data_IF_770008578942
#
_entry.id   IF_770008578942
#
_cell.length_a   1.000
_cell.length_b   1.000
_cell.length_c   1.000
_cell.angle_alpha   90.00
_cell.angle_beta   90.00
_cell.angle_gamma   90.00
#
_symmetry.space_group_name_H-M   'P 1'
#
loop_
_entity.id
_entity.type
_entity.pdbx_description
1 polymer ?
#
# COMPACT_ATOMS: atom_id res chain seq x y z
N UNK A 1 -33.19 -4.31 -1.46
CA UNK A 1 -32.41 -5.07 -0.53
C UNK A 1 -30.81 -5.43 -0.91
N UNK A 2 -29.94 -4.81 -0.22
CA UNK A 2 -28.30 -5.17 -0.70
C UNK A 2 -28.22 -6.08 0.12
N UNK A 3 -27.45 -7.22 -0.58
CA UNK A 3 -27.07 -8.43 -0.46
C UNK A 3 -25.20 -7.83 0.21
N UNK A 4 -25.58 -8.99 1.71
CA UNK A 4 -24.30 -8.54 2.54
C UNK A 4 -24.10 -10.20 3.20
N UNK A 5 -22.92 -9.69 2.60
CA UNK A 5 -22.11 -11.09 3.32
C UNK A 5 -20.32 -10.87 3.72
N UNK A 6 -19.66 -11.42 4.61
CA UNK A 6 -18.25 -10.90 5.37
C UNK A 6 -17.31 -10.50 3.97
N UNK A 7 -17.51 -10.93 3.14
CA UNK A 7 -16.59 -10.63 1.90
C UNK A 7 -16.57 -8.47 1.62
N UNK A 8 -18.47 -8.66 1.44
CA UNK A 8 -18.91 -7.26 0.90
C UNK A 8 -18.71 -6.11 2.55
N UNK A 9 -18.78 -6.35 3.78
CA UNK A 9 -19.04 -5.66 4.96
C UNK A 9 -17.35 -5.64 5.07
N UNK A 10 -15.94 -6.10 4.64
CA UNK A 10 -14.95 -6.03 4.63
C UNK A 10 -14.59 -4.46 3.86
N UNK A 11 -15.20 -4.75 2.72
CA UNK A 11 -14.72 -3.41 1.71
C UNK A 11 -15.35 -2.32 2.05
N UNK A 12 -16.80 -2.57 2.80
CA UNK A 12 -17.50 -1.66 2.81
C UNK A 12 -16.91 -0.66 4.53
N UNK A 13 -16.26 -1.63 5.05
CA UNK A 13 -15.79 -0.78 6.97
C UNK A 13 -14.43 -0.61 6.39
N UNK A 14 -13.55 -1.17 5.38
CA UNK A 14 -12.26 -0.86 5.31
C UNK A 14 -11.52 0.67 5.04
N UNK A 15 -11.23 1.58 6.56
CA UNK A 15 -10.80 2.90 6.56
C UNK A 15 -8.67 2.63 6.19
N UNK A 16 -8.89 4.13 6.30
CA UNK A 16 -7.32 4.26 5.70
C UNK A 16 -6.77 4.73 7.61
N UNK A 17 -5.95 3.58 7.93
CA UNK A 17 -5.63 4.18 9.23
C UNK A 17 -3.93 4.59 9.72
N UNK A 18 -3.92 5.87 10.46
CA UNK A 18 -2.72 6.44 10.74
C UNK A 18 -1.92 7.02 11.70
N UNK A 19 -2.43 6.14 13.25
CA UNK A 19 -1.81 5.86 13.77
C UNK A 19 -1.77 4.28 14.33
N UNK A 20 -0.53 3.73 14.52
CA UNK A 20 -0.52 2.37 14.80
C UNK A 20 0.35 2.66 16.34
N UNK A 21 0.33 1.17 16.98
CA UNK A 21 0.41 0.26 18.13
C UNK A 21 2.52 0.20 17.86
N UNK A 22 3.14 0.39 18.76
CA UNK A 22 4.50 0.37 18.50
C UNK A 22 4.50 -1.27 18.79
N UNK A 23 5.38 -2.07 17.70
CA UNK A 23 5.38 -3.83 17.89
C UNK A 23 4.64 -4.05 16.11
N UNK A 24 5.73 -5.15 15.79
CA UNK A 24 5.32 -5.63 14.69
C UNK A 24 4.22 -6.92 14.35
N UNK A 25 3.29 -6.98 13.29
CA UNK A 25 2.40 -7.60 13.37
C UNK A 25 3.37 -9.03 13.02
N UNK A 26 2.34 -9.75 13.26
CA UNK A 26 2.66 -11.45 13.53
C UNK A 26 3.63 -11.67 11.81
N UNK A 27 3.93 -12.39 11.52
CA UNK A 27 4.78 -13.19 10.45
C UNK A 27 3.69 -13.92 10.00
N UNK A 28 2.87 -14.49 10.48
CA UNK A 28 1.60 -15.38 10.03
C UNK A 28 0.81 -14.53 9.07
N UNK A 29 0.44 -12.66 9.99
CA UNK A 29 -0.29 -12.11 9.57
C UNK A 29 0.37 -11.47 7.98
N UNK A 30 1.71 -11.04 8.67
CA UNK A 30 2.29 -10.55 7.18
C UNK A 30 2.33 -11.63 6.47
N UNK A 31 2.26 -12.62 6.00
CA UNK A 31 2.89 -13.67 4.84
C UNK A 31 1.00 -13.75 4.28
N UNK A 32 0.15 -13.43 5.33
CA UNK A 32 -1.37 -13.46 4.71
C UNK A 32 -1.85 -12.48 3.69
N UNK A 33 -1.30 -11.02 4.14
CA UNK A 33 -1.10 -10.01 3.24
C UNK A 33 -1.18 -9.84 2.31
N UNK A 34 0.32 -10.85 2.53
CA UNK A 34 1.07 -11.00 1.26
C UNK A 34 0.46 -11.73 0.35
N UNK A 35 0.40 -12.83 0.60
CA UNK A 35 -0.48 -14.04 -0.40
C UNK A 35 -1.66 -13.08 -1.07
N UNK A 36 -2.92 -12.43 -0.44
CA UNK A 36 -3.57 -11.81 -0.96
C UNK A 36 -3.38 -10.61 -1.76
N UNK A 37 -1.81 -10.08 -1.75
CA UNK A 37 -2.10 -8.96 -2.56
C UNK A 37 -1.33 -10.17 -4.10
N UNK A 38 -0.60 -10.89 -4.00
CA UNK A 38 -0.02 -11.62 -5.05
C UNK A 38 -1.05 -11.94 -5.54
N UNK A 39 -2.63 -12.43 -4.91
CA UNK A 39 -3.82 -12.75 -5.96
C UNK A 39 -4.51 -11.80 -6.58
N UNK A 40 -4.14 -10.40 -6.83
CA UNK A 40 -4.49 -9.43 -7.49
C UNK A 40 -4.45 -9.89 -8.52
N UNK A 41 -5.78 -9.37 -9.48
CA UNK A 41 -5.67 -9.55 -10.96
C UNK A 41 -4.19 -9.05 -11.47
N UNK A 42 -3.81 -9.28 -13.24
CA UNK A 42 -2.96 -8.40 -14.01
C UNK A 42 -3.74 -8.65 -15.31
N UNK A 43 -3.36 -7.82 -15.79
CA UNK A 43 -3.86 -7.60 -17.37
C UNK A 43 -3.23 -8.97 -18.43
N UNK A 44 -4.13 -9.69 -18.43
CA UNK A 44 -2.96 -10.92 -19.65
C UNK A 44 -2.44 -12.17 -18.57
N UNK A 45 -2.49 -12.01 -17.49
CA UNK A 45 -2.60 -12.53 -16.17
C UNK A 45 -0.02 -12.63 -16.57
N UNK A 46 0.29 -11.69 -16.44
CA UNK A 46 1.20 -10.74 -16.44
C UNK A 46 2.62 -11.21 -15.43
N UNK A 47 1.87 -10.40 -14.22
CA UNK A 47 2.33 -10.26 -12.82
C UNK A 47 3.72 -9.57 -12.85
N UNK A 48 2.85 -8.02 -13.45
CA UNK A 48 4.73 -7.46 -13.39
C UNK A 48 4.93 -6.81 -12.48
N UNK A 49 4.41 -7.46 -11.02
CA UNK A 49 4.45 -6.36 -10.06
C UNK A 49 5.58 -7.50 -8.77
N UNK A 50 6.29 -6.70 -8.02
CA UNK A 50 7.22 -6.77 -7.18
C UNK A 50 6.99 -6.24 -5.88
N UNK A 51 6.59 -6.91 -4.53
CA UNK A 51 6.46 -6.20 -3.02
C UNK A 51 7.72 -6.11 -2.73
N UNK A 52 8.39 -4.99 -1.76
CA UNK A 52 9.28 -4.93 -1.21
C UNK A 52 8.96 -4.89 0.47
N UNK A 53 9.22 -5.63 1.15
CA UNK A 53 8.99 -5.76 2.79
C UNK A 53 9.77 -4.92 3.20
N UNK A 54 9.69 -4.13 3.81
CA UNK A 54 10.26 -3.14 4.82
C UNK A 54 9.75 -3.32 6.42
N UNK A 55 10.65 -4.23 7.16
CA UNK A 55 9.99 -4.02 8.59
C UNK A 55 11.78 -2.99 9.71
N UNK A 56 12.53 -3.15 8.87
CA UNK A 56 13.74 -2.00 9.50
C UNK A 56 13.63 -1.17 9.84
N UNK A 57 13.18 -0.59 11.13
CA UNK A 57 12.96 0.62 11.21
C UNK A 57 13.55 2.05 10.71
N UNK A 58 15.05 1.75 10.41
CA UNK A 58 16.15 2.59 10.08
C UNK A 58 15.80 2.92 8.26
N UNK A 59 15.60 1.61 7.71
CA UNK A 59 15.07 1.84 6.36
C UNK A 59 13.72 2.67 6.70
N UNK A 60 12.71 2.32 6.77
CA UNK A 60 11.34 2.70 7.20
C UNK A 60 11.42 4.21 7.38
N UNK A 61 12.85 5.12 8.48
CA UNK A 61 12.84 6.14 8.41
C UNK A 61 13.24 6.91 7.16
N UNK A 62 14.47 6.21 6.41
CA UNK A 62 14.95 6.74 5.10
C UNK A 62 13.92 7.00 4.02
N UNK A 63 12.96 5.85 3.95
CA UNK A 63 12.00 5.80 2.95
C UNK A 63 10.90 6.88 3.58
N UNK A 64 10.52 7.29 4.60
CA UNK A 64 9.47 8.33 5.02
C UNK A 64 10.45 9.69 4.68
N UNK A 65 11.27 9.79 4.67
CA UNK A 65 12.11 11.04 4.95
C UNK A 65 11.97 11.51 3.03
N UNK A 66 12.59 10.30 2.04
CA UNK A 66 12.36 10.34 0.65
C UNK A 66 10.79 10.86 0.03
N UNK A 67 10.21 10.19 0.95
CA UNK A 67 8.79 10.77 0.52
C UNK A 67 8.23 12.20 0.90
N UNK A 68 8.54 12.66 1.76
CA UNK A 68 8.44 13.47 3.02
C UNK A 68 9.11 14.79 1.76
N UNK A 69 10.44 14.39 1.68
CA UNK A 69 11.28 15.78 0.79
C UNK A 69 10.53 15.60 -0.87
N UNK A 70 9.72 14.45 -1.41
CA UNK A 70 9.22 14.46 -2.72
C UNK A 70 8.05 15.15 -2.39
N UNK A 71 7.65 15.13 -1.44
CA UNK A 71 6.31 16.04 -0.88
C UNK A 71 6.35 17.18 -1.17
N UNK A 72 7.53 17.59 -0.74
CA UNK A 72 8.10 19.42 -0.85
C UNK A 72 7.50 19.47 0.88
N UNK A 73 7.45 18.44 2.03
CA UNK A 73 7.40 18.53 3.47
C UNK A 73 8.18 17.72 4.36
N UNK A 74 8.95 18.54 4.04
CA UNK A 74 10.45 18.61 5.30
C UNK A 74 9.61 17.98 6.45
N UNK A 75 10.43 16.98 7.62
CA UNK A 75 10.06 16.95 8.82
C UNK A 75 8.45 16.27 9.38
N UNK A 76 7.92 15.77 8.18
CA UNK A 76 6.43 15.07 8.16
C UNK A 76 6.59 13.39 8.49
N UNK A 77 6.07 12.62 8.69
CA UNK A 77 6.26 11.32 8.77
C UNK A 77 5.14 11.10 8.17
N UNK A 78 5.22 10.73 6.80
CA UNK A 78 4.28 9.93 5.96
C UNK A 78 3.57 9.07 6.61
N UNK A 79 4.62 8.09 6.99
CA UNK A 79 4.37 6.64 7.59
C UNK A 79 3.59 6.38 8.59
N UNK A 80 3.65 7.38 9.35
CA UNK A 80 2.84 7.60 10.76
C UNK A 80 3.23 6.36 11.84
N UNK A 81 4.58 6.13 11.55
CA UNK A 81 4.90 5.52 12.43
C UNK A 81 4.81 4.06 12.38
N UNK A 82 4.03 3.78 11.03
CA UNK A 82 3.57 2.55 10.63
C UNK A 82 5.06 1.35 10.82
N UNK A 83 4.79 0.20 12.27
CA UNK A 83 5.86 -0.78 11.77
C UNK A 83 6.29 -1.69 10.49
N UNK A 84 5.88 -1.26 10.02
CA UNK A 84 5.66 -2.51 8.31
C UNK A 84 5.22 -1.73 7.33
N UNK A 85 6.27 -1.42 6.39
CA UNK A 85 5.58 -0.80 4.55
C UNK A 85 5.84 -2.16 3.77
N UNK A 86 5.15 -2.10 2.70
CA UNK A 86 5.12 -2.89 1.93
C UNK A 86 5.32 -1.55 0.44
N UNK A 87 6.37 -2.09 -0.26
CA UNK A 87 6.55 -0.73 -1.38
C UNK A 87 6.15 -1.87 -2.13
N UNK A 88 5.03 -1.48 -3.02
CA UNK A 88 4.06 -2.06 -4.61
C UNK A 88 5.64 -1.23 -5.69
N UNK A 89 6.02 -1.70 -6.18
CA UNK A 89 6.84 -1.86 -7.63
C UNK A 89 6.43 -2.49 -8.56
N UNK A 90 6.61 -1.90 -10.01
CA UNK A 90 5.86 -2.69 -11.14
C UNK A 90 6.90 -2.67 -12.07
N UNK A 91 6.60 -3.35 -13.59
CA UNK A 91 7.71 -3.17 -14.51
C UNK A 91 7.29 -2.31 -15.56
N UNK A 92 7.59 -1.32 -15.62
CA UNK A 92 7.16 -0.21 -16.85
C UNK A 92 6.94 -0.82 -17.85
N UNK A 93 7.90 -1.70 -18.53
CA UNK A 93 7.61 -2.14 -19.82
C UNK A 93 6.03 -2.65 -19.83
N UNK A 94 5.40 -3.19 -18.41
CA UNK A 94 4.04 -3.59 -19.35
C UNK A 94 3.45 -2.32 -18.85
N UNK A 95 2.43 -1.91 -20.06
CA UNK A 95 1.26 -0.87 -20.21
C UNK A 95 0.68 -0.36 -19.16
N UNK A 96 0.03 -1.65 -18.37
CA UNK A 96 -1.01 -1.70 -17.38
C UNK A 96 -0.10 -1.67 -16.01
N UNK A 97 0.65 -1.55 -15.84
CA UNK A 97 1.53 -1.78 -15.04
C UNK A 97 1.50 -0.57 -13.34
N UNK A 98 0.46 0.62 -13.27
CA UNK A 98 0.08 0.97 -12.46
C UNK A 98 -1.31 0.46 -11.88
N UNK A 99 -1.68 -0.07 -13.04
CA UNK A 99 -3.33 -0.07 -12.41
C UNK A 99 -2.80 -2.09 -12.23
N UNK A 100 -1.97 -2.53 -12.56
CA UNK A 100 -1.81 -4.19 -11.88
C UNK A 100 -1.36 -3.84 -10.27
N UNK A 101 -0.53 -2.54 -10.33
CA UNK A 101 0.26 -2.68 -8.64
C UNK A 101 -0.91 -1.84 -8.13
N UNK A 102 -1.69 -0.73 -8.45
CA UNK A 102 -3.05 -0.55 -7.53
C UNK A 102 -4.09 -1.55 -7.28
N UNK A 103 -4.27 -2.54 -7.84
CA UNK A 103 -5.38 -3.81 -7.25
C UNK A 103 -4.92 -4.19 -6.56
N UNK A 104 -2.79 -4.79 -6.37
CA UNK A 104 -2.07 -5.92 -5.28
C UNK A 104 -2.55 -4.66 -4.35
N UNK A 105 -2.18 -3.10 -4.38
CA UNK A 105 -2.09 -2.59 -2.93
C UNK A 105 -3.59 -2.13 -2.38
N UNK A 106 -4.82 -2.64 -2.83
CA UNK A 106 -6.17 -2.70 -3.13
C UNK A 106 -6.52 -4.03 -2.31
N UNK A 107 -5.76 -4.86 -2.67
CA UNK A 107 -5.53 -6.24 -1.80
C UNK A 107 -5.34 -6.16 -0.44
N UNK A 108 -3.72 -5.86 -0.56
CA UNK A 108 -3.25 -5.86 0.42
C UNK A 108 -3.70 -4.52 1.44
N UNK A 109 -4.49 -4.06 1.52
CA UNK A 109 -5.89 -3.47 2.11
C UNK A 109 -6.48 -3.84 2.74
N UNK A 110 -7.50 -4.44 1.70
CA UNK A 110 -8.16 -5.40 1.76
C UNK A 110 -8.36 -6.55 2.86
N UNK A 111 -6.46 -7.18 2.70
CA UNK A 111 -6.64 -8.38 3.85
C UNK A 111 -6.51 -7.95 5.27
N UNK A 112 -5.41 -6.77 5.00
CA UNK A 112 -5.47 -6.20 6.23
C UNK A 112 -6.35 -6.02 7.54
N UNK A 113 -7.42 -5.30 6.74
CA UNK A 113 -8.82 -5.06 7.50
C UNK A 113 -9.41 -6.17 7.55
N UNK A 114 -9.66 -7.34 7.26
CA UNK A 114 -9.97 -8.71 7.44
C UNK A 114 -9.14 -9.63 8.45
N UNK A 115 -8.15 -9.24 8.82
CA UNK A 115 -7.06 -9.49 9.45
C UNK A 115 -7.40 -8.97 11.13
N UNK A 116 -8.02 -7.47 10.90
CA UNK A 116 -7.97 -6.41 12.10
C UNK A 116 -6.63 -5.51 12.03
N UNK A 117 -5.77 -5.52 11.01
CA UNK A 117 -4.33 -4.99 11.04
C UNK A 117 -5.18 -3.32 10.07
N UNK A 118 -4.33 -2.51 10.72
CA UNK A 118 -4.59 -0.82 9.97
C UNK A 118 -3.72 -1.11 9.15
N UNK A 119 -3.99 -0.15 7.94
CA UNK A 119 -3.77 0.02 6.45
C UNK A 119 -3.63 1.36 6.13
N UNK A 120 -2.40 1.93 5.08
CA UNK A 120 -3.36 3.16 4.31
C UNK A 120 -1.96 3.20 3.36
N UNK A 121 -2.87 3.61 1.89
CA UNK A 121 -2.18 3.36 1.08
C UNK A 121 -1.19 5.28 1.18
N UNK A 122 0.08 5.42 0.94
CA UNK A 122 0.97 6.60 0.59
C UNK A 122 1.55 6.38 -0.88
N UNK A 123 0.94 7.20 -1.02
CA UNK A 123 1.54 7.73 -2.49
C UNK A 123 2.71 8.18 -2.48
N UNK A 124 3.37 8.42 -4.04
CA UNK A 124 4.77 8.99 -4.27
C UNK A 124 6.00 8.24 -4.65
N UNK A 125 5.76 6.72 -4.45
CA UNK A 125 6.62 5.46 -4.36
C UNK A 125 7.42 5.87 -5.42
N UNK A 126 6.97 6.18 -7.13
CA UNK A 126 7.05 6.58 -7.95
C UNK A 126 8.77 7.68 -8.01
N UNK A 127 8.23 8.59 -7.44
CA UNK A 127 8.42 10.12 -7.08
C UNK A 127 10.32 10.36 -5.96
N UNK A 128 9.80 8.83 -5.19
CA UNK A 128 10.87 8.82 -4.15
C UNK A 128 11.96 7.76 -4.85
N UNK A 129 11.67 6.66 -5.57
CA UNK A 129 12.62 6.17 -6.59
C UNK A 129 13.36 6.57 -7.67
N UNK A 130 12.78 7.60 -8.15
CA UNK A 130 13.24 8.54 -9.17
C UNK A 130 14.27 9.76 -8.89
N UNK A 131 14.22 9.83 -7.21
CA UNK A 131 15.54 10.51 -7.03
C UNK A 131 17.17 9.96 -6.32
N UNK A 132 17.76 10.25 -6.55
CA UNK A 132 19.35 9.87 -6.93
C UNK A 132 19.06 8.39 -5.60
N UNK A 133 18.95 8.76 -4.53
CA UNK A 133 19.43 8.13 -3.36
C UNK A 133 17.70 7.25 -3.36
N UNK A 134 17.09 7.19 -3.83
CA UNK A 134 16.34 6.58 -4.41
C UNK A 134 16.58 5.08 -5.54
N UNK A 135 17.16 5.77 -6.39
CA UNK A 135 18.06 4.56 -7.24
C UNK A 135 19.06 3.79 -6.58
N UNK A 136 19.74 4.52 -5.78
CA UNK A 136 20.83 3.81 -5.45
C UNK A 136 20.41 3.15 -4.35
N UNK A 137 19.33 2.87 -3.46
CA UNK A 137 18.63 2.25 -2.63
C UNK A 137 17.87 1.06 -3.51
N UNK A 138 17.58 0.96 -4.52
CA UNK A 138 17.43 -0.15 -5.84
C UNK A 138 18.31 -0.81 -6.00
N UNK A 139 19.35 0.20 -6.09
CA UNK A 139 20.51 -0.55 -7.27
C UNK A 139 21.21 -1.84 -5.79
N UNK A 140 21.19 -1.20 -4.66
CA UNK A 140 21.49 -2.17 -3.57
C UNK A 140 20.65 -3.28 -3.26
N UNK A 141 19.74 -2.96 -3.14
CA UNK A 141 18.34 -3.91 -3.21
C UNK A 141 18.27 -5.15 -4.16
N UNK A 142 19.09 -4.78 -5.05
CA UNK A 142 19.26 -5.76 -6.36
C UNK A 142 18.13 -5.95 -7.16
N UNK A 143 17.60 -4.64 -7.19
CA UNK A 143 15.87 -4.13 -8.03
C UNK A 143 16.64 -3.24 -9.75
N UNK A 144 15.89 -4.24 -10.76
CA UNK A 144 16.25 -3.50 -11.85
C UNK A 144 15.12 -2.34 -11.90
N UNK A 145 16.33 -1.70 -13.06
CA UNK A 145 15.65 -0.30 -13.35
C UNK A 145 14.18 -0.42 -13.71
N UNK A 146 13.72 -0.80 -14.25
CA UNK A 146 12.21 -1.21 -14.77
C UNK A 146 11.36 -1.49 -13.95
N UNK A 147 11.56 -1.58 -12.73
CA UNK A 147 10.49 -1.46 -11.75
C UNK A 147 10.53 -0.13 -11.20
N UNK A 148 9.66 0.31 -11.15
CA UNK A 148 8.88 1.38 -10.58
C UNK A 148 8.00 1.83 -9.66
N UNK A 149 8.19 2.84 -8.68
CA UNK A 149 7.19 2.90 -7.65
C UNK A 149 5.76 3.25 -8.45
N UNK A 150 4.75 2.22 -7.70
CA UNK A 150 3.28 2.22 -7.52
C UNK A 150 2.18 3.20 -6.34
N UNK A 151 2.91 2.68 -5.07
CA UNK A 151 2.39 3.34 -3.98
C UNK A 151 3.38 2.67 -2.59
N UNK A 152 3.14 2.77 -1.66
CA UNK A 152 3.18 2.50 -0.39
C UNK A 152 2.09 1.67 0.43
N UNK A 153 2.01 0.43 0.68
CA UNK A 153 0.78 0.12 2.02
C UNK A 153 1.31 0.16 3.25
N UNK A 154 1.62 1.19 4.13
CA UNK A 154 1.50 1.33 5.49
C UNK A 154 1.17 -0.13 6.36
N UNK A 155 1.70 -0.56 6.96
CA UNK A 155 0.99 -1.89 8.40
C UNK A 155 1.26 -1.82 9.36
N UNK A 156 0.41 -2.16 10.43
CA UNK A 156 0.29 -2.33 11.56
C UNK A 156 -0.94 -2.59 12.76
N UNK A 157 -0.74 -2.98 13.90
CA UNK A 157 -1.91 -2.84 14.93
C UNK A 157 -2.78 -1.34 15.05
N UNK A 158 -3.78 -1.16 14.70
CA UNK A 158 -4.35 0.43 14.53
C UNK A 158 -4.31 0.77 16.39
N UNK A 159 -4.03 2.04 16.51
CA UNK A 159 -3.98 2.70 17.71
C UNK A 159 -5.03 3.71 17.46
N UNK A 160 -6.30 3.53 18.73
CA UNK A 160 -7.26 4.28 18.58
C UNK A 160 -8.59 4.28 17.97
N UNK A 161 -9.44 5.03 17.67
CA UNK A 161 -10.88 4.12 16.74
C UNK A 161 -10.39 4.72 15.10
N UNK A 162 -11.53 3.64 14.98
CA UNK A 162 -11.05 3.40 13.38
C UNK A 162 -12.62 5.00 12.46
N UNK A 163 -11.26 5.71 11.86
CA UNK A 163 -12.24 6.70 11.26
C UNK A 163 -13.79 6.25 10.74
N UNK A 164 -14.56 6.97 10.67
CA UNK A 164 -16.01 7.12 10.80
C UNK A 164 -15.84 7.15 8.83
N UNK A 165 -17.14 6.42 8.38
CA UNK A 165 -16.64 6.89 6.65
C UNK A 165 -17.50 7.60 6.23
N UNK A 166 -17.00 8.68 5.75
CA UNK A 166 -17.82 9.67 5.23
C UNK A 166 -18.46 9.20 3.83
N UNK A 167 -19.28 10.06 3.58
CA UNK A 167 -20.52 9.58 2.51
C UNK A 167 -19.71 9.72 1.39
N UNK A 168 -20.50 8.99 0.61
CA UNK A 168 -20.10 9.27 -0.82
C UNK A 168 -20.89 10.10 -1.59
N UNK A 169 -20.38 10.83 -3.07
CA UNK A 169 -20.70 11.97 -3.43
C UNK A 169 -22.12 11.39 -4.33
N UNK A 170 -23.47 12.19 -4.26
CA UNK A 170 -24.90 12.11 -5.10
C UNK A 170 -23.50 11.36 -6.45
N UNK A 171 -24.21 10.88 -7.34
CA UNK A 171 -24.72 10.44 -8.78
C UNK A 171 -22.83 9.89 -9.28
N UNK A 172 -22.46 9.43 -8.20
CA UNK A 172 -21.50 8.18 -8.40
C UNK A 172 -21.81 7.44 -9.60
N UNK A 173 -22.91 6.96 -9.83
CA UNK A 173 -23.10 6.02 -10.75
C UNK A 173 -24.22 6.26 -11.39
N UNK A 174 -23.88 6.17 -12.77
CA UNK A 174 -24.28 6.82 -13.89
C UNK A 174 -25.39 5.40 -14.84
N UNK A 175 -26.43 5.52 -14.73
CA UNK A 175 -27.14 4.12 -14.97
C UNK A 175 -27.71 4.00 -16.80
N UNK A 176 -27.12 3.37 -17.81
CA UNK A 176 -27.65 3.59 -18.85
C UNK A 176 -27.93 2.78 -19.40
N UNK A 177 -29.68 2.66 -19.59
CA UNK A 177 -30.62 2.08 -19.92
C UNK A 177 -30.69 1.69 -21.58
#
# INVERSE_FOLDING_TARGET
MTIMNKALDNLLERRSIRSYKPGQISDDELKSVLKAGLAAPSAMNRQPTVLLVVQDKATIQLLSKLNALVMGKEGIDPFYGAPTVIVVLSDRNIPTHVEDGSLVLGNLMNAANALGLGSCWINRAREMFDTEEGKALKKEWGLEDKYVGVGCCILGYPDGETPAAKPRKPDYIIKIK
#
